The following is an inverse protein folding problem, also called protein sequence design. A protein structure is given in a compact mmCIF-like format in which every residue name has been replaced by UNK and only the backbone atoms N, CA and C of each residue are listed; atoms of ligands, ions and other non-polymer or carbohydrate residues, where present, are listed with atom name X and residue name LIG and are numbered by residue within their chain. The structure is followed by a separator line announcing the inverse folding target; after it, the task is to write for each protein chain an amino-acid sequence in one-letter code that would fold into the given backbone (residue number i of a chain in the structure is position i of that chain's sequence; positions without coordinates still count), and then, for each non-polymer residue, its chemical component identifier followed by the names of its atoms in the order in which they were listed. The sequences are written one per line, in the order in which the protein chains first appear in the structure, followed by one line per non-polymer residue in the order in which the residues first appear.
data_IF_693608153878
#
_entry.id   IF_693608153878
#
_cell.length_a   1.000
_cell.length_b   1.000
_cell.length_c   1.000
_cell.angle_alpha   90.00
_cell.angle_beta   90.00
_cell.angle_gamma   90.00
#
_symmetry.space_group_name_H-M   'P 1'
#
loop_
_entity.id
_entity.type
_entity.pdbx_description
1 polymer ?
#
# COMPACT_ATOMS: atom_id res chain seq x y z
N UNK A 1 -4.63 24.16 -3.06
CA UNK A 1 -4.76 24.26 -1.66
C UNK A 1 -3.75 25.77 -1.31
N UNK A 2 -3.37 26.39 -1.56
CA UNK A 2 -3.16 28.04 -1.51
C UNK A 2 -4.10 28.57 -2.25
N UNK A 3 -4.24 28.09 -3.80
CA UNK A 3 -5.10 29.24 -4.38
C UNK A 3 -6.96 28.88 -4.10
N UNK A 4 -7.17 28.20 -2.96
CA UNK A 4 -8.29 28.58 -2.66
C UNK A 4 -8.40 29.08 -1.41
N UNK A 5 -7.55 29.67 -0.91
CA UNK A 5 -7.48 30.38 0.32
C UNK A 5 -7.61 32.25 0.07
N UNK A 6 -6.89 32.64 -1.30
CA UNK A 6 -6.81 33.78 -1.89
C UNK A 6 -8.37 34.04 -2.09
N UNK A 7 -8.90 33.11 -2.42
CA UNK A 7 -10.64 33.32 -3.04
C UNK A 7 -11.35 33.55 -2.15
N UNK A 8 -11.18 33.25 -0.80
CA UNK A 8 -12.18 33.68 0.32
C UNK A 8 -11.65 34.84 0.73
N UNK A 9 -10.22 35.36 1.07
CA UNK A 9 -9.93 36.71 1.54
C UNK A 9 -10.34 37.88 0.34
N UNK A 10 -10.47 37.53 -0.66
CA UNK A 10 -11.31 38.65 -1.67
C UNK A 10 -12.47 38.62 -1.98
N UNK A 11 -13.17 37.65 -0.97
CA UNK A 11 -14.71 37.98 -1.25
C UNK A 11 -15.48 39.18 -1.18
N UNK A 12 -15.41 40.24 -1.81
CA UNK A 12 -16.10 41.33 -2.28
C UNK A 12 -17.46 40.68 -3.25
N UNK A 13 -17.90 39.43 -2.96
CA UNK A 13 -18.89 39.57 -4.11
C UNK A 13 -20.28 39.93 -3.31
N UNK A 14 -20.98 41.06 -3.79
CA UNK A 14 -22.09 42.01 -3.86
C UNK A 14 -22.84 40.38 -4.04
N UNK A 15 -23.81 40.25 -3.24
CA UNK A 15 -24.80 39.24 -3.90
C UNK A 15 -25.39 39.85 -5.32
N UNK A 16 -25.33 38.46 -6.09
CA UNK A 16 -25.50 38.76 -7.46
C UNK A 16 -26.71 38.07 -7.90
N UNK A 17 -28.14 38.60 -8.99
CA UNK A 17 -28.99 37.63 -9.17
C UNK A 17 -28.65 36.38 -9.95
N UNK A 18 -29.15 35.02 -9.52
CA UNK A 18 -29.14 34.24 -10.15
C UNK A 18 -30.12 33.42 -10.50
N UNK A 19 -30.57 32.95 -11.35
CA UNK A 19 -31.68 32.01 -12.08
C UNK A 19 -31.92 30.81 -11.07
N UNK A 20 -33.04 30.25 -10.74
CA UNK A 20 -32.89 29.25 -10.12
C UNK A 20 -33.90 27.98 -10.79
N UNK A 21 -32.78 26.85 -10.69
CA UNK A 21 -33.02 25.53 -11.60
C UNK A 21 -33.12 24.55 -11.04
N UNK A 22 -34.09 23.80 -11.35
CA UNK A 22 -34.36 21.92 -10.62
C UNK A 22 -33.04 21.44 -11.24
N UNK A 23 -32.77 20.97 -11.09
CA UNK A 23 -31.10 20.08 -11.20
C UNK A 23 -30.97 18.60 -10.76
N UNK A 24 -31.35 17.64 -11.13
CA UNK A 24 -31.12 16.33 -11.20
C UNK A 24 -29.66 16.00 -10.59
N UNK A 25 -29.44 15.29 -9.67
CA UNK A 25 -28.23 14.58 -9.16
C UNK A 25 -27.79 14.01 -10.03
N UNK A 26 -26.62 13.81 -10.93
CA UNK A 26 -25.65 13.24 -11.68
C UNK A 26 -25.53 11.50 -11.59
N UNK A 27 -25.65 11.50 -10.26
CA UNK A 27 -25.92 9.85 -9.51
C UNK A 27 -27.47 9.83 -8.73
N UNK A 28 -28.64 9.18 -9.50
CA UNK A 28 -29.45 9.00 -8.84
C UNK A 28 -29.97 7.58 -8.67
N UNK A 29 -31.34 7.13 -8.68
CA UNK A 29 -32.01 6.46 -8.72
C UNK A 29 -33.60 6.12 -9.95
N UNK A 30 -33.40 6.70 -10.27
CA UNK A 30 -34.77 7.15 -11.07
C UNK A 30 -34.96 5.65 -11.92
N UNK A 31 -33.89 5.35 -12.25
CA UNK A 31 -33.82 3.33 -13.37
C UNK A 31 -33.18 3.12 -12.79
N UNK A 32 -33.08 1.90 -13.56
CA UNK A 32 -32.07 0.85 -13.12
C UNK A 32 -31.08 1.12 -13.09
N UNK A 33 -30.55 1.67 -14.92
CA UNK A 33 -29.20 1.86 -14.89
C UNK A 33 -28.33 2.62 -14.34
N UNK A 34 -29.08 4.24 -13.90
CA UNK A 34 -28.76 4.79 -13.29
C UNK A 34 -28.21 4.41 -12.25
N UNK A 35 -29.21 3.48 -11.61
CA UNK A 35 -29.15 2.62 -9.76
C UNK A 35 -28.19 2.02 -10.10
N UNK A 36 -27.41 1.33 -11.20
CA UNK A 36 -26.60 0.57 -10.90
C UNK A 36 -25.23 1.33 -11.36
N UNK A 37 -25.27 2.24 -12.06
CA UNK A 37 -23.77 3.23 -12.09
C UNK A 37 -23.65 3.86 -10.68
N UNK A 38 -24.63 4.12 -9.95
CA UNK A 38 -24.51 4.95 -8.68
C UNK A 38 -23.96 3.75 -7.81
N UNK A 39 -24.44 2.93 -7.71
CA UNK A 39 -23.97 1.63 -6.67
C UNK A 39 -22.68 1.46 -7.24
N UNK A 40 -22.19 1.09 -8.27
CA UNK A 40 -20.47 0.85 -9.25
C UNK A 40 -19.97 2.06 -8.60
N UNK A 41 -20.19 3.55 -8.75
CA UNK A 41 -19.57 4.92 -7.90
C UNK A 41 -19.36 4.37 -6.56
N UNK A 42 -20.25 4.47 -6.11
CA UNK A 42 -20.45 3.54 -4.51
C UNK A 42 -19.10 2.20 -4.07
N UNK A 43 -19.16 1.20 -4.95
CA UNK A 43 -18.61 0.33 -4.75
C UNK A 43 -16.75 1.11 -4.95
N UNK A 44 -16.37 1.55 -6.31
CA UNK A 44 -15.04 2.42 -5.85
C UNK A 44 -14.68 2.86 -5.09
N UNK A 45 -15.30 3.18 -3.80
CA UNK A 45 -15.04 4.29 -2.89
C UNK A 45 -14.73 5.35 -2.74
N UNK A 46 -15.57 5.78 -4.33
CA UNK A 46 -14.86 7.92 -5.31
C UNK A 46 -16.39 8.36 -5.11
N UNK A 47 -16.57 9.46 -4.24
CA UNK A 47 -17.77 10.32 -4.16
C UNK A 47 -18.83 9.86 -3.57
N UNK A 48 -18.46 9.01 -2.80
CA UNK A 48 -19.64 8.36 -1.99
C UNK A 48 -20.28 8.95 -1.25
N UNK A 49 -19.24 9.83 0.16
CA UNK A 49 -20.16 10.51 0.77
C UNK A 49 -21.36 11.50 0.51
N UNK A 50 -21.01 11.70 -0.49
CA UNK A 50 -22.05 12.88 -0.86
C UNK A 50 -23.03 12.01 -1.74
N UNK A 51 -23.05 11.48 -2.47
CA UNK A 51 -24.40 10.21 -2.68
C UNK A 51 -25.03 9.70 -1.83
N UNK A 52 -24.34 9.20 -0.33
CA UNK A 52 -24.81 8.95 0.77
C UNK A 52 -26.07 10.31 1.54
N UNK A 53 -25.34 11.58 1.37
CA UNK A 53 -25.61 12.43 2.22
C UNK A 53 -26.43 12.97 0.90
N UNK A 54 -26.95 13.12 0.10
CA UNK A 54 -28.05 13.16 -1.00
C UNK A 54 -28.95 12.26 -0.72
N UNK A 55 -29.01 10.81 -0.57
CA UNK A 55 -29.98 9.73 -0.08
C UNK A 55 -30.75 10.13 1.24
N UNK A 56 -29.76 10.29 2.72
CA UNK A 56 -30.24 10.91 3.44
C UNK A 56 -30.98 12.23 3.75
N UNK A 57 -30.83 13.02 2.87
CA UNK A 57 -31.03 14.16 2.67
C UNK A 57 -32.69 14.17 1.45
N UNK A 58 -33.14 13.22 1.37
CA UNK A 58 -34.47 13.09 0.54
C UNK A 58 -35.65 13.04 1.04
N UNK A 59 -36.08 13.60 0.63
CA UNK A 59 -37.69 14.16 1.59
C UNK A 59 -38.59 13.03 0.65
N UNK A 60 -39.87 13.54 0.29
CA UNK A 60 -41.09 12.98 -0.44
C UNK A 60 -40.89 13.51 -1.67
N UNK A 61 -41.95 12.66 -3.25
CA UNK A 61 -41.30 13.19 -4.51
C UNK A 61 -42.02 14.42 -4.46
N UNK A 62 -41.04 15.01 -5.81
CA UNK A 62 -40.73 16.61 -6.23
C UNK A 62 -40.76 17.39 -5.42
N UNK A 63 -40.24 16.77 -3.90
CA UNK A 63 -39.92 17.96 -2.69
C UNK A 63 -38.46 18.21 -2.82
N UNK A 64 -37.66 19.05 -2.63
CA UNK A 64 -36.19 19.31 -2.48
C UNK A 64 -35.83 19.17 -1.29
N UNK A 65 -34.54 18.60 -0.85
CA UNK A 65 -33.58 18.14 0.07
C UNK A 65 -33.65 19.05 1.32
N UNK A 66 -33.79 17.99 2.30
CA UNK A 66 -33.91 18.81 3.62
C UNK A 66 -32.96 18.00 4.52
N UNK A 67 -31.47 18.63 5.13
CA UNK A 67 -30.59 18.21 5.79
C UNK A 67 -31.03 17.05 6.68
N UNK A 68 -30.48 15.91 6.45
CA UNK A 68 -30.63 14.50 7.62
C UNK A 68 -32.34 13.88 8.04
N UNK A 69 -32.68 14.65 7.10
CA UNK A 69 -34.18 13.67 6.74
C UNK A 69 -34.68 12.29 6.81
N UNK A 70 -33.90 12.00 6.24
CA UNK A 70 -33.97 10.22 6.59
C UNK A 70 -33.04 9.58 7.03
N UNK A 71 -32.28 9.47 7.67
CA UNK A 71 -30.66 9.50 8.77
C UNK A 71 -30.63 7.70 8.29
N UNK A 72 -31.80 7.04 8.49
CA UNK A 72 -31.95 5.75 8.30
C UNK A 72 -31.48 5.04 6.80
N UNK A 73 -31.11 5.85 6.09
CA UNK A 73 -30.93 5.74 4.60
C UNK A 73 -29.41 5.16 4.81
N UNK A 74 -29.00 5.89 5.65
CA UNK A 74 -27.11 5.66 5.40
C UNK A 74 -26.73 3.86 6.22
N UNK A 75 -27.86 3.53 6.97
CA UNK A 75 -27.60 1.69 7.10
C UNK A 75 -27.89 1.33 5.86
N UNK A 76 -28.25 1.59 4.65
CA UNK A 76 -27.64 0.62 3.44
C UNK A 76 -26.97 1.03 2.72
N UNK A 77 -26.04 1.65 2.59
CA UNK A 77 -24.96 1.98 2.61
C UNK A 77 -23.69 1.39 3.33
N UNK A 78 -23.75 1.31 4.68
CA UNK A 78 -23.02 0.83 5.47
C UNK A 78 -23.02 -0.72 5.47
N UNK A 79 -24.58 -1.85 5.49
CA UNK A 79 -24.36 -2.94 4.80
C UNK A 79 -23.65 -2.92 3.09
N UNK A 80 -23.91 -2.18 2.39
CA UNK A 80 -23.54 -2.44 0.92
C UNK A 80 -21.83 -2.53 1.27
N UNK A 81 -21.28 -1.13 1.89
CA UNK A 81 -19.60 -1.68 2.07
C UNK A 81 -19.38 -2.86 2.70
N UNK A 82 -19.99 -2.95 3.72
CA UNK A 82 -19.56 -4.64 4.14
C UNK A 82 -19.75 -6.10 3.69
N UNK A 83 -20.88 -6.02 2.78
CA UNK A 83 -21.28 -7.74 2.62
C UNK A 83 -21.04 -8.00 1.00
N UNK A 84 -21.16 -6.35 0.20
CA UNK A 84 -20.71 -6.55 -1.24
C UNK A 84 -19.29 -6.99 -1.55
N UNK A 85 -18.28 -5.79 -0.85
CA UNK A 85 -17.01 -6.48 -0.95
C UNK A 85 -16.27 -7.50 -0.29
N UNK A 86 -17.15 -8.30 0.46
CA UNK A 86 -16.60 -9.40 1.23
C UNK A 86 -16.81 -10.94 -0.12
N UNK A 87 -18.33 -10.10 -0.79
CA UNK A 87 -18.27 -11.60 -1.59
C UNK A 87 -17.90 -11.68 -3.15
N UNK A 88 -17.33 -10.16 -3.65
CA UNK A 88 -16.63 -10.05 -4.88
C UNK A 88 -15.50 -10.62 -3.97
N UNK A 89 -14.67 -10.26 -3.43
CA UNK A 89 -13.50 -10.00 -2.58
C UNK A 89 -13.23 -12.05 -2.53
N UNK A 90 -14.03 -12.69 -2.14
CA UNK A 90 -14.21 -14.21 -1.99
C UNK A 90 -14.15 -15.02 -3.55
N UNK A 91 -15.10 -14.27 -4.23
CA UNK A 91 -15.03 -15.13 -5.84
C UNK A 91 -13.72 -14.60 -6.28
N UNK A 92 -13.11 -13.36 -6.19
CA UNK A 92 -12.17 -12.93 -7.04
C UNK A 92 -10.73 -13.68 -6.37
N UNK A 93 -11.13 -13.77 -5.09
CA UNK A 93 -9.76 -14.74 -4.42
C UNK A 93 -10.05 -16.51 -5.19
N UNK A 94 -11.41 -16.73 -5.07
CA UNK A 94 -11.09 -18.23 -5.88
C UNK A 94 -10.70 -18.11 -7.20
N UNK A 95 -11.33 -17.02 -8.26
CA UNK A 95 -10.91 -17.23 -9.75
C UNK A 95 -9.48 -17.20 -9.68
N UNK A 96 -8.88 -16.15 -9.19
CA UNK A 96 -7.52 -16.55 -9.26
C UNK A 96 -6.30 -17.20 -9.00
N UNK A 97 -7.36 -18.31 -7.18
CA UNK A 97 -6.42 -19.29 -6.76
C UNK A 97 -6.85 -20.37 -8.21
N UNK A 98 -7.75 -20.76 -8.72
CA UNK A 98 -8.24 -21.44 -9.72
C UNK A 98 -7.10 -21.05 -11.15
N UNK A 99 -7.05 -19.79 -11.28
CA UNK A 99 -6.02 -19.67 -12.61
C UNK A 99 -4.79 -19.82 -12.50
N UNK A 100 -4.57 -19.87 -11.10
CA UNK A 100 -3.06 -20.03 -10.90
C UNK A 100 -2.60 -21.81 -10.75
N UNK A 101 -3.52 -22.27 -10.13
CA UNK A 101 -3.78 -24.03 -10.36
C UNK A 101 -3.20 -24.28 -11.66
N UNK A 102 -4.63 -24.26 -12.25
CA UNK A 102 -4.40 -24.66 -13.31
C UNK A 102 -2.89 -24.21 -14.65
N UNK A 103 -2.71 -22.96 -14.07
CA UNK A 103 -1.58 -22.04 -15.19
C UNK A 103 -0.14 -22.90 -14.49
N UNK A 104 -0.22 -23.42 -13.24
CA UNK A 104 1.59 -24.10 -12.54
C UNK A 104 1.56 -25.66 -12.64
N UNK A 105 -0.31 -26.08 -12.94
CA UNK A 105 0.04 -27.50 -13.47
C UNK A 105 0.12 -27.43 -14.95
N UNK A 106 -0.48 -26.73 -15.77
CA UNK A 106 0.14 -26.78 -16.92
C UNK A 106 1.97 -26.45 -17.06
N UNK A 107 2.68 -25.92 -16.61
CA UNK A 107 4.23 -25.94 -16.60
C UNK A 107 4.71 -26.91 -16.11
N UNK A 108 3.84 -27.59 -15.06
CA UNK A 108 4.33 -28.81 -14.59
C UNK A 108 4.29 -30.27 -15.60
N UNK A 109 3.21 -30.28 -16.35
CA UNK A 109 2.67 -31.24 -17.12
C UNK A 109 4.15 -32.26 -17.48
N UNK A 110 4.93 -31.03 -18.28
CA UNK A 110 6.03 -31.25 -18.81
C UNK A 110 7.01 -32.62 -18.37
N UNK A 111 6.13 -34.05 -17.93
CA UNK A 111 7.24 -35.37 -18.07
C UNK A 111 6.17 -36.55 -16.99
N UNK A 112 6.18 -37.21 -16.70
CA UNK A 112 5.78 -38.75 -16.09
C UNK A 112 6.43 -38.84 -14.64
N UNK A 113 7.08 -37.29 -14.34
CA UNK A 113 7.62 -37.38 -12.71
C UNK A 113 6.82 -36.10 -11.96
N UNK A 114 7.08 -37.03 -10.57
CA UNK A 114 5.62 -36.14 -9.49
C UNK A 114 6.75 -34.96 -8.96
N UNK A 115 5.86 -33.81 -9.16
CA UNK A 115 6.86 -32.52 -8.24
C UNK A 115 7.78 -32.59 -7.11
N UNK A 116 7.70 -33.25 -5.97
CA UNK A 116 8.47 -33.32 -5.76
C UNK A 116 9.95 -34.41 -6.03
N UNK A 117 9.48 -34.82 -6.74
CA UNK A 117 11.30 -35.61 -7.40
C UNK A 117 11.33 -34.52 -8.46
N UNK A 118 10.80 -33.65 -9.07
CA UNK A 118 11.53 -32.73 -10.14
C UNK A 118 12.09 -31.82 -8.74
N UNK A 119 11.57 -31.00 -7.76
CA UNK A 119 12.07 -30.20 -7.11
C UNK A 119 13.27 -30.74 -6.50
N UNK A 120 13.75 -31.97 -5.94
CA UNK A 120 14.71 -32.94 -5.41
C UNK A 120 15.88 -33.14 -6.73
N UNK A 121 15.16 -33.62 -7.94
CA UNK A 121 16.86 -33.15 -8.89
C UNK A 121 17.11 -32.24 -9.01
N UNK A 122 16.06 -31.19 -9.40
CA UNK A 122 16.53 -29.72 -9.86
C UNK A 122 17.42 -29.00 -8.88
N UNK A 123 17.36 -29.26 -7.48
CA UNK A 123 18.37 -28.85 -6.44
C UNK A 123 19.41 -29.30 -6.64
N UNK A 124 19.76 -30.89 -6.41
CA UNK A 124 20.76 -31.46 -6.73
C UNK A 124 21.53 -31.35 -8.00
N UNK A 125 21.20 -30.79 -8.92
CA UNK A 125 21.36 -30.23 -10.58
C UNK A 125 22.61 -29.10 -10.32
N UNK A 126 21.30 -28.40 -9.67
CA UNK A 126 21.57 -26.63 -9.10
C UNK A 126 22.53 -26.28 -8.34
N UNK A 127 22.33 -26.88 -7.03
CA UNK A 127 23.29 -26.40 -6.16
C UNK A 127 24.71 -26.39 -6.48
N UNK A 128 25.11 -25.30 -6.50
CA UNK A 128 26.54 -24.88 -5.87
C UNK A 128 27.03 -25.13 -4.82
N UNK A 129 28.29 -25.42 -4.98
CA UNK A 129 29.05 -25.20 -3.32
C UNK A 129 29.35 -23.76 -3.14
N UNK A 130 28.74 -23.44 -2.07
CA UNK A 130 29.23 -21.81 -1.26
C UNK A 130 30.57 -21.38 -1.46
N UNK A 131 31.47 -21.03 -1.89
CA UNK A 131 32.65 -20.52 -1.67
C UNK A 131 33.31 -19.71 -0.60
N UNK A 132 33.04 -20.07 0.40
CA UNK A 132 33.68 -19.66 1.63
C UNK A 132 35.07 -19.20 1.25
N UNK A 133 35.35 -17.50 1.05
CA UNK A 133 36.89 -16.73 1.08
C UNK A 133 37.39 -17.09 2.10
N UNK A 134 38.01 -18.30 2.87
CA UNK A 134 38.95 -18.63 3.49
C UNK A 134 40.22 -17.81 3.72
N UNK A 135 41.14 -16.85 4.21
CA UNK A 135 42.23 -16.79 4.41
C UNK A 135 42.98 -17.44 5.15
N UNK A 136 44.11 -18.48 4.03
CA UNK A 136 44.69 -19.58 3.96
C UNK A 136 45.65 -19.74 5.06
N UNK A 137 45.85 -18.31 5.22
CA UNK A 137 46.94 -17.79 7.13
C UNK A 137 46.18 -17.74 8.10
N UNK A 138 46.29 -18.44 9.31
CA UNK A 138 45.86 -18.50 10.18
C UNK A 138 46.50 -17.34 11.24
N UNK A 139 47.49 -16.65 11.26
CA UNK A 139 48.91 -15.39 11.96
C UNK A 139 48.61 -14.35 11.41
N UNK A 140 47.48 -14.30 9.51
CA UNK A 140 48.06 -12.85 9.14
C UNK A 140 46.70 -11.98 10.17
N UNK A 141 47.32 -10.85 10.23
CA UNK A 141 45.89 -9.76 10.20
C UNK A 141 44.61 -9.65 9.34
N UNK A 142 45.06 -10.17 8.14
CA UNK A 142 43.45 -10.73 7.28
C UNK A 142 43.00 -11.63 8.16
N UNK A 143 43.42 -12.66 8.88
CA UNK A 143 42.44 -13.64 9.04
C UNK A 143 41.48 -13.27 10.53
N UNK A 144 42.14 -12.06 11.56
CA UNK A 144 41.95 -11.73 12.65
C UNK A 144 40.37 -10.58 11.78
N UNK A 145 40.53 -9.62 11.41
CA UNK A 145 40.01 -9.41 10.64
C UNK A 145 38.97 -9.98 10.13
N UNK A 146 38.61 -10.76 8.99
CA UNK A 146 37.43 -11.83 8.66
C UNK A 146 37.08 -12.80 9.44
N UNK A 147 38.10 -13.36 10.88
CA UNK A 147 37.24 -13.40 11.93
C UNK A 147 36.13 -12.56 13.08
N UNK A 148 36.23 -11.29 12.73
CA UNK A 148 35.87 -10.19 13.38
C UNK A 148 34.49 -9.78 12.87
N UNK A 149 34.92 -9.80 11.21
CA UNK A 149 33.79 -9.44 10.45
C UNK A 149 32.41 -10.47 10.05
N UNK A 150 33.09 -11.92 9.97
CA UNK A 150 32.17 -13.25 9.79
C UNK A 150 31.56 -13.36 11.55
N UNK A 151 31.88 -12.66 12.78
CA UNK A 151 31.25 -13.06 14.12
C UNK A 151 29.80 -12.35 13.66
N UNK A 152 28.84 -13.62 14.38
CA UNK A 152 27.45 -12.91 14.89
C UNK A 152 27.48 -11.92 15.25
N UNK A 153 28.36 -11.50 16.96
CA UNK A 153 28.07 -10.17 17.24
C UNK A 153 28.20 -9.15 16.77
N UNK A 154 29.41 -8.88 15.28
CA UNK A 154 29.49 -7.85 15.00
C UNK A 154 28.35 -7.60 13.82
N UNK A 155 27.25 -9.10 13.14
CA UNK A 155 25.88 -8.31 12.42
C UNK A 155 24.93 -8.22 13.70
N UNK A 156 24.83 -8.23 14.41
CA UNK A 156 23.81 -7.24 15.68
C UNK A 156 24.11 -6.29 15.65
N UNK A 157 25.56 -6.16 15.88
CA UNK A 157 26.12 -4.51 16.07
C UNK A 157 25.63 -3.90 14.73
N UNK A 158 25.74 -4.16 13.43
CA UNK A 158 25.59 -3.74 12.48
C UNK A 158 24.04 -3.81 12.20
N UNK A 159 22.86 -4.49 12.66
CA UNK A 159 21.89 -4.42 12.42
C UNK A 159 21.38 -3.42 13.37
N UNK A 160 22.12 -3.43 14.72
CA UNK A 160 21.39 -2.31 15.86
C UNK A 160 21.83 -0.88 15.08
N UNK A 161 22.86 -0.78 14.79
CA UNK A 161 22.80 1.02 13.58
C UNK A 161 22.43 0.74 12.68
N UNK A 162 22.08 0.33 11.80
CA UNK A 162 21.08 0.16 11.29
C UNK A 162 19.64 1.01 11.59
N UNK A 163 18.86 0.05 12.22
CA UNK A 163 17.81 0.44 13.50
C UNK A 163 17.90 1.39 14.06
N UNK A 164 19.22 2.12 14.68
CA UNK A 164 19.08 3.46 15.34
C UNK A 164 19.16 4.46 13.90
N UNK A 165 19.93 4.45 12.90
CA UNK A 165 19.68 5.45 11.85
C UNK A 165 18.21 5.33 11.27
N UNK A 166 17.88 4.04 10.64
CA UNK A 166 16.15 4.70 10.65
C UNK A 166 15.40 5.28 11.64
N UNK A 167 15.73 5.07 13.01
CA UNK A 167 14.64 5.56 14.09
C UNK A 167 15.20 7.34 14.00
N UNK A 168 16.54 7.80 13.85
CA UNK A 168 17.02 8.85 13.73
C UNK A 168 16.06 9.96 12.43
N UNK A 169 16.03 8.86 11.44
CA UNK A 169 15.19 9.48 10.06
C UNK A 169 14.14 9.66 10.33
N UNK A 170 13.21 8.90 10.74
CA UNK A 170 11.94 9.02 11.05
C UNK A 170 11.67 9.90 12.12
N UNK A 171 12.58 10.48 13.26
CA UNK A 171 12.25 11.41 14.21
C UNK A 171 12.63 13.18 13.48
N UNK A 172 12.20 13.27 12.19
CA UNK A 172 12.41 14.36 11.72
C UNK A 172 12.49 15.44 12.53
N UNK A 173 12.95 15.76 13.34
CA UNK A 173 12.56 17.17 13.70
C UNK A 173 13.46 18.37 13.12
N UNK A 174 13.47 19.34 12.81
CA UNK A 174 13.94 20.24 11.52
C UNK A 174 15.28 20.86 11.80
N UNK A 175 15.99 20.42 12.91
CA UNK A 175 17.22 20.57 13.22
C UNK A 175 18.24 19.69 13.13
N UNK A 176 18.37 18.82 12.90
CA UNK A 176 18.81 17.66 12.86
C UNK A 176 19.87 17.16 11.53
N UNK A 177 19.92 18.38 10.61
CA UNK A 177 20.97 18.08 9.30
C UNK A 177 22.47 17.45 9.50
N UNK A 178 22.77 17.88 10.57
CA UNK A 178 24.33 17.84 11.24
C UNK A 178 24.36 16.72 11.59
N UNK A 179 23.99 15.87 12.49
CA UNK A 179 24.01 14.57 12.98
C UNK A 179 23.85 13.49 12.28
N UNK A 180 23.02 13.67 11.04
CA UNK A 180 23.10 12.60 9.62
C UNK A 180 23.90 12.31 9.21
N UNK A 181 25.04 13.46 9.06
CA UNK A 181 26.08 13.80 8.12
C UNK A 181 27.26 12.67 8.46
N UNK A 182 27.02 12.74 10.02
CA UNK A 182 28.12 11.82 11.36
C UNK A 182 27.71 10.74 10.80
N UNK A 183 26.68 10.11 10.75
CA UNK A 183 26.31 8.39 10.93
C UNK A 183 26.54 8.16 9.47
N UNK A 184 26.52 8.66 8.69
CA UNK A 184 27.08 8.48 7.45
C UNK A 184 28.72 8.80 7.15
N UNK A 185 29.29 9.70 7.29
CA UNK A 185 30.56 9.45 7.73
C UNK A 185 31.10 8.29 8.29
N UNK A 186 30.48 7.73 9.39
CA UNK A 186 31.21 6.72 10.05
C UNK A 186 30.65 5.47 9.14
N UNK A 187 29.49 5.32 8.42
CA UNK A 187 28.92 4.41 7.67
C UNK A 187 29.92 3.68 6.54
N UNK A 188 30.86 5.02 5.82
CA UNK A 188 31.44 5.21 4.87
C UNK A 188 32.71 4.63 5.28
N UNK A 189 33.38 5.24 6.07
CA UNK A 189 34.74 4.70 6.67
C UNK A 189 34.91 3.82 7.30
N UNK A 190 33.65 3.03 7.75
CA UNK A 190 33.95 1.72 8.58
C UNK A 190 34.24 0.71 7.81
N UNK A 191 34.41 0.76 6.16
CA UNK A 191 35.11 -0.81 5.43
C UNK A 191 36.21 0.05 4.79
N UNK A 192 36.87 1.17 5.14
CA UNK A 192 37.67 1.36 4.55
C UNK A 192 38.84 1.72 5.32
N UNK A 193 38.80 1.54 6.79
CA UNK A 193 39.57 1.12 7.47
C UNK A 193 40.35 -0.38 7.27
N UNK A 194 39.95 -0.86 6.81
CA UNK A 194 40.68 -2.45 6.28
C UNK A 194 41.19 -2.77 4.96
N UNK A 195 41.36 -1.87 4.41
CA UNK A 195 42.74 -1.62 3.26
C UNK A 195 43.65 -1.15 3.09
N UNK A 196 44.25 -1.01 4.59
CA UNK A 196 45.38 -0.97 4.64
C UNK A 196 46.41 -1.78 5.40
#
# INVERSE_FOLDING_TARGET
MFDNIWNYLFQDDLPHVETREWRLRPFNYDNTVNAMLTLFVVTTGEGWPSIRQNSMDTTEEDEGPLPFYRVEMALFYVMFFIVFPFFFVNIFVALIIITFQEQGEAELSEGDLDKNQKQCIDFALNARPRSLFMPEDKNSMKYRIWRLVTSTPFEYFIMAMICCNTIILMMKVLLLSSFSLIFTSIYIFLPLSSSE
#
